data_IF_369259593252
#
_entry.id   IF_369259593252
#
_cell.length_a   1.000
_cell.length_b   1.000
_cell.length_c   1.000
_cell.angle_alpha   90.00
_cell.angle_beta   90.00
_cell.angle_gamma   90.00
#
_symmetry.space_group_name_H-M   'P 1'
#
loop_
_entity.id
_entity.type
_entity.pdbx_description
1 polymer ?
#
# COMPACT_ATOMS: atom_id res chain seq x y z
N UNK A 1 -0.10 3.10 -9.04
CA UNK A 1 -0.40 4.24 -8.22
C UNK A 1 -1.60 4.63 -8.52
N UNK A 2 -3.09 4.41 -6.78
CA UNK A 2 -3.86 5.11 -6.65
C UNK A 2 -3.86 6.38 -6.26
N UNK A 3 -4.94 7.56 -7.12
CA UNK A 3 -4.96 8.94 -6.34
C UNK A 3 -6.46 9.00 -6.07
N UNK A 4 -6.24 10.10 -5.09
CA UNK A 4 -7.89 10.50 -4.50
C UNK A 4 -7.77 11.75 -4.33
N UNK A 5 -9.42 12.15 -4.23
CA UNK A 5 -9.18 13.72 -3.76
C UNK A 5 -9.67 13.62 -2.28
N UNK A 6 -8.98 14.24 -1.53
CA UNK A 6 -8.68 13.84 0.22
C UNK A 6 -8.88 15.05 0.58
N UNK A 7 -10.61 15.22 1.51
CA UNK A 7 -11.42 16.40 1.70
C UNK A 7 -11.56 16.32 3.32
N UNK A 8 -11.35 17.05 4.36
CA UNK A 8 -11.78 17.45 5.59
C UNK A 8 -12.10 19.01 5.83
N UNK A 9 -13.56 19.40 5.88
CA UNK A 9 -14.06 20.63 5.88
C UNK A 9 -13.94 21.40 4.41
N UNK A 10 -12.69 22.59 5.10
CA UNK A 10 -12.24 23.60 3.98
C UNK A 10 -11.21 23.01 3.31
N UNK A 11 -10.64 21.78 3.71
CA UNK A 11 -9.55 21.41 3.37
C UNK A 11 -9.31 20.44 2.62
N UNK A 12 -8.76 20.77 1.01
CA UNK A 12 -8.99 19.86 -0.29
C UNK A 12 -7.35 19.41 -0.26
N UNK A 13 -7.24 18.25 -0.71
CA UNK A 13 -5.84 17.89 -1.48
C UNK A 13 -6.07 17.22 -2.96
N UNK A 14 -6.60 17.48 -4.00
CA UNK A 14 -7.29 17.34 -4.89
C UNK A 14 -6.83 15.99 -5.44
N UNK A 15 -5.25 15.42 -5.49
CA UNK A 15 -4.45 14.33 -5.59
C UNK A 15 -3.60 13.98 -5.04
N UNK A 16 -3.69 13.02 -4.01
CA UNK A 16 -2.96 12.06 -2.90
C UNK A 16 -2.73 10.64 -3.12
N UNK A 17 -2.29 10.38 -3.40
CA UNK A 17 -1.70 8.71 -3.24
C UNK A 17 -2.49 7.92 -2.40
N UNK A 18 -2.91 7.01 -2.40
CA UNK A 18 -3.89 6.02 -1.58
C UNK A 18 -2.94 4.47 -1.82
N UNK A 19 -2.66 4.27 -0.73
CA UNK A 19 -2.43 2.83 -0.85
C UNK A 19 -2.96 1.94 -0.03
N UNK A 20 -3.12 0.80 -0.61
CA UNK A 20 -3.69 -0.56 -0.20
C UNK A 20 -3.33 -1.71 0.34
N UNK A 21 -3.67 -2.55 1.51
CA UNK A 21 -2.66 -3.30 1.88
C UNK A 21 -4.50 -4.88 2.28
N UNK A 22 -3.48 -5.75 2.48
CA UNK A 22 -4.23 -6.59 3.55
C UNK A 22 -3.71 -6.45 5.00
N UNK A 23 -4.54 -7.16 5.63
CA UNK A 23 -4.51 -6.81 6.86
C UNK A 23 -3.01 -7.08 7.72
N UNK A 24 -1.80 -8.05 6.91
CA UNK A 24 -1.02 -8.53 7.80
C UNK A 24 0.22 -7.41 7.09
N UNK A 25 -0.22 -5.84 6.59
CA UNK A 25 0.66 -5.11 5.96
C UNK A 25 1.96 -5.00 7.34
N UNK A 26 1.75 -4.52 8.50
CA UNK A 26 2.62 -4.55 9.37
C UNK A 26 3.62 -5.35 9.53
N UNK A 27 3.39 -6.86 8.98
CA UNK A 27 4.22 -7.42 9.05
C UNK A 27 5.24 -7.36 8.12
N UNK A 28 5.35 -7.04 7.24
CA UNK A 28 6.06 -6.56 5.96
C UNK A 28 6.92 -5.33 6.07
N UNK A 29 6.87 -4.33 7.21
CA UNK A 29 7.43 -3.27 8.30
C UNK A 29 6.49 -2.12 8.20
N UNK A 30 6.43 -2.40 9.83
CA UNK A 30 5.14 -1.58 10.53
C UNK A 30 6.06 -0.25 10.74
N UNK A 31 4.53 0.14 10.21
CA UNK A 31 4.70 1.85 10.15
C UNK A 31 5.16 2.07 11.71
N UNK A 32 5.69 3.28 11.67
CA UNK A 32 5.84 4.01 13.17
C UNK A 32 4.96 4.67 13.39
N UNK A 33 3.93 4.15 14.13
CA UNK A 33 2.43 4.58 14.55
C UNK A 33 2.35 5.68 15.58
N UNK A 34 2.04 6.81 15.53
CA UNK A 34 1.99 8.02 16.18
C UNK A 34 1.16 7.63 17.82
N UNK A 35 1.45 7.87 18.68
CA UNK A 35 0.52 7.68 20.23
C UNK A 35 -1.24 7.38 19.74
N UNK A 36 -1.97 6.81 20.05
CA UNK A 36 -3.48 6.43 20.33
C UNK A 36 -3.70 6.58 18.63
N UNK A 37 -3.23 5.70 17.39
CA UNK A 37 -3.21 5.65 16.72
C UNK A 37 -3.15 4.45 16.56
N UNK A 38 -3.96 3.52 15.41
CA UNK A 38 -3.24 2.11 15.08
C UNK A 38 -3.66 1.94 13.76
N UNK A 39 -3.35 0.70 13.48
CA UNK A 39 -3.46 -0.21 11.75
C UNK A 39 -5.06 -0.42 11.95
N UNK A 40 -5.70 -1.23 10.75
CA UNK A 40 -6.58 -1.64 10.61
C UNK A 40 -6.88 -3.21 10.95
N UNK A 41 -7.56 -3.54 11.49
CA UNK A 41 -7.66 -4.82 11.92
C UNK A 41 -7.98 -5.95 10.90
N UNK A 42 -7.88 -7.20 11.02
CA UNK A 42 -8.52 -8.22 9.79
C UNK A 42 -9.89 -8.28 10.08
N UNK A 43 -10.97 -8.60 10.88
CA UNK A 43 -12.22 -7.93 10.61
C UNK A 43 -12.63 -6.75 10.24
N UNK A 44 -11.74 -5.98 9.94
CA UNK A 44 -12.15 -4.15 9.10
C UNK A 44 -11.45 -4.36 7.80
N UNK A 45 -10.72 -5.56 7.41
CA UNK A 45 -10.03 -5.99 6.51
C UNK A 45 -11.38 -7.23 5.65
N UNK A 46 -11.62 -7.56 6.19
CA UNK A 46 -12.90 -8.79 5.54
C UNK A 46 -14.41 -7.96 5.23
N UNK A 47 -14.28 -7.26 6.77
CA UNK A 47 -16.03 -6.57 6.12
C UNK A 47 -15.14 -5.48 5.01
N UNK A 48 -14.48 -4.64 4.83
CA UNK A 48 -14.43 -3.71 3.96
C UNK A 48 -14.84 -2.78 4.75
N UNK A 49 -14.64 -2.45 5.91
CA UNK A 49 -14.45 -1.30 6.82
C UNK A 49 -14.00 0.16 6.35
N UNK A 50 -15.03 1.24 6.19
CA UNK A 50 -14.32 2.53 5.58
C UNK A 50 -13.25 3.54 6.75
N UNK A 51 -11.79 2.65 6.78
CA UNK A 51 -11.45 3.19 7.50
C UNK A 51 -10.06 3.47 7.03
N UNK A 52 -9.04 4.57 7.24
CA UNK A 52 -7.85 4.93 6.76
C UNK A 52 -6.89 5.26 7.82
N UNK A 53 -5.47 5.00 7.47
CA UNK A 53 -4.37 5.59 8.36
C UNK A 53 -3.69 6.41 7.42
N UNK A 54 -3.54 7.76 7.73
CA UNK A 54 -2.70 8.57 7.13
C UNK A 54 -1.14 8.90 7.85
N UNK A 55 -0.36 9.21 6.50
CA UNK A 55 0.83 9.61 6.81
C UNK A 55 0.98 11.03 7.30
N UNK A 56 1.96 11.68 8.60
CA UNK A 56 2.23 13.05 9.13
C UNK A 56 1.97 13.86 7.83
N UNK A 57 2.65 14.30 6.98
CA UNK A 57 2.50 15.02 5.99
C UNK A 57 0.66 14.88 5.42
N UNK A 58 -0.35 13.95 5.53
CA UNK A 58 -1.53 13.79 5.23
C UNK A 58 -2.34 14.70 6.20
N UNK A 59 -1.86 14.32 7.56
CA UNK A 59 -2.78 14.71 8.41
C UNK A 59 -1.99 16.23 9.11
N UNK A 60 -1.14 16.58 8.50
CA UNK A 60 -0.99 18.31 8.78
C UNK A 60 -1.05 18.88 8.14
N UNK A 61 -1.74 18.29 6.67
CA UNK A 61 -2.47 19.36 5.41
C UNK A 61 -3.33 18.96 5.38
N UNK A 62 -4.27 18.16 5.84
CA UNK A 62 -5.90 18.48 6.50
C UNK A 62 -6.24 18.83 7.88
N UNK A 63 -5.73 18.70 9.16
CA UNK A 63 -6.21 19.11 10.29
C UNK A 63 -5.58 20.34 10.73
N UNK A 64 -4.29 20.33 10.29
CA UNK A 64 -3.47 21.25 10.98
C UNK A 64 -2.89 20.55 12.32
N UNK A 65 -2.98 21.50 13.31
CA UNK A 65 -2.83 21.09 14.63
C UNK A 65 -3.93 20.48 15.39
N UNK A 66 -4.88 20.26 14.42
CA UNK A 66 -6.08 18.96 15.20
C UNK A 66 -5.76 17.86 15.76
N UNK A 67 -5.89 17.26 16.77
CA UNK A 67 -6.07 15.83 16.59
C UNK A 67 -7.10 15.07 15.37
N UNK A 68 -6.45 14.45 14.52
CA UNK A 68 -6.85 13.55 12.96
C UNK A 68 -7.93 12.22 13.85
N UNK A 69 -7.78 11.79 14.69
CA UNK A 69 -8.22 10.28 15.19
C UNK A 69 -9.42 10.31 15.53
N UNK A 70 -10.73 9.59 14.98
CA UNK A 70 -12.14 9.18 14.94
C UNK A 70 -12.40 10.32 14.22
N UNK A 71 -11.63 11.69 13.44
CA UNK A 71 -12.42 12.03 12.33
C UNK A 71 -12.92 11.57 11.45
N UNK A 72 -13.78 11.72 10.37
CA UNK A 72 -14.59 11.44 9.57
C UNK A 72 -14.05 12.35 8.37
N UNK A 73 -13.19 12.01 7.22
CA UNK A 73 -12.62 12.49 6.19
C UNK A 73 -13.29 11.73 4.34
N UNK A 74 -13.41 13.11 3.61
CA UNK A 74 -13.77 12.11 2.91
C UNK A 74 -13.02 11.65 1.65
N UNK A 75 -12.74 10.75 0.98
CA UNK A 75 -12.15 10.17 -0.38
C UNK A 75 -12.54 9.92 -2.00
N UNK A 76 -12.71 11.05 -2.64
CA UNK A 76 -13.50 10.59 -3.92
C UNK A 76 -14.94 10.66 -3.34
N UNK A 77 -15.54 11.20 -2.69
CA UNK A 77 -16.65 11.67 -2.26
C UNK A 77 -17.08 10.49 -1.11
N UNK A 78 -16.08 9.68 -0.71
CA UNK A 78 -16.58 8.71 -0.24
C UNK A 78 -15.91 8.87 1.46
N UNK A 79 -17.47 8.23 2.32
CA UNK A 79 -16.22 8.62 3.96
C UNK A 79 -15.59 7.65 4.09
N UNK A 80 -14.25 8.15 5.15
CA UNK A 80 -13.28 7.47 5.89
C UNK A 80 -13.36 8.08 7.61
N UNK A 81 -13.45 6.82 8.04
CA UNK A 81 -13.00 7.17 9.51
C UNK A 81 -11.71 7.05 9.74
N UNK A 82 -10.85 8.22 10.22
CA UNK A 82 -9.35 8.12 10.58
C UNK A 82 -9.00 7.41 11.26
N UNK A 83 -8.08 6.30 11.77
CA UNK A 83 -8.33 5.24 12.92
C UNK A 83 -6.43 5.23 13.18
N UNK A 84 -5.55 5.81 12.49
CA UNK A 84 -4.08 5.94 13.00
C UNK A 84 -3.85 7.23 12.02
N UNK A 85 -2.59 7.60 12.66
CA UNK A 85 -1.05 8.24 11.76
C UNK A 85 0.00 8.04 12.05
N UNK A 86 0.87 7.83 10.72
CA UNK A 86 2.00 6.95 11.20
C UNK A 86 3.15 8.06 10.70
N UNK A 87 4.45 7.87 10.98
CA UNK A 87 5.60 8.15 10.31
C UNK A 87 6.31 8.11 9.32
N UNK A 88 6.36 8.46 8.03
CA UNK A 88 7.06 7.53 7.20
C UNK A 88 8.41 7.75 7.23
N UNK A 89 8.95 6.49 7.56
CA UNK A 89 11.05 6.27 7.09
C UNK A 89 11.06 6.59 5.57
N UNK A 90 11.67 8.07 5.84
CA UNK A 90 12.38 8.80 4.56
C UNK A 90 13.24 7.51 3.95
N UNK A 91 12.57 7.00 2.91
CA UNK A 91 12.98 6.64 2.19
C UNK A 91 13.37 7.56 0.42
N UNK A 92 14.80 7.87 0.38
CA UNK A 92 15.30 8.55 -0.61
C UNK A 92 14.38 8.23 -2.01
N UNK A 93 14.62 6.75 -2.22
CA UNK A 93 14.24 6.25 -3.29
C UNK A 93 12.39 6.23 -3.20
N UNK A 94 11.72 6.46 -2.69
CA UNK A 94 10.17 6.64 -2.50
C UNK A 94 9.54 8.37 -2.94
N UNK A 95 10.38 9.03 -3.17
CA UNK A 95 9.74 10.01 -3.69
C UNK A 95 9.68 11.37 -3.07
N UNK A 96 9.91 11.23 -1.96
CA UNK A 96 10.08 12.03 -0.70
C UNK A 96 8.73 11.85 0.36
N UNK A 97 8.85 12.94 1.21
CA UNK A 97 7.51 13.03 2.49
C UNK A 97 6.05 13.15 1.61
N UNK A 98 5.75 12.71 0.52
CA UNK A 98 4.32 13.03 0.10
C UNK A 98 3.00 12.91 1.02
N UNK A 99 2.17 13.58 1.05
CA UNK A 99 0.66 13.26 1.67
C UNK A 99 -0.02 11.84 1.25
N UNK A 100 -0.08 10.85 1.89
CA UNK A 100 -1.24 9.71 1.78
C UNK A 100 -1.72 9.43 2.57
N UNK A 101 -2.85 8.62 2.39
CA UNK A 101 -3.51 7.89 3.00
C UNK A 101 -3.41 6.36 2.71
N UNK A 102 -3.39 4.97 3.68
CA UNK A 102 -3.62 3.34 3.87
C UNK A 102 -4.76 3.14 4.25
N UNK A 103 -5.86 2.27 3.47
CA UNK A 103 -6.79 1.80 3.60
C UNK A 103 -6.46 -0.27 3.31
N UNK A 104 -7.48 -0.41 4.13
CA UNK A 104 -7.48 -2.06 3.21
C UNK A 104 -7.91 -1.91 2.05
N UNK A 105 -7.08 -3.04 1.36
CA UNK A 105 -7.68 -3.28 0.09
C UNK A 105 -9.29 -3.47 -0.44
N UNK A 106 -9.17 -4.16 0.25
CA UNK A 106 -10.84 -4.73 0.07
C UNK A 106 -12.19 -3.54 0.29
N UNK A 107 -11.57 -1.87 0.84
CA UNK A 107 -12.41 -1.33 1.33
C UNK A 107 -11.94 -0.38 -0.14
N UNK A 108 -10.48 -0.26 -0.62
CA UNK A 108 -10.63 -0.03 -1.76
C UNK A 108 -11.16 -0.25 -3.06
N UNK A 109 -11.13 -1.52 -3.36
CA UNK A 109 -11.86 -2.11 -4.15
C UNK A 109 -13.64 -1.96 -4.25
N UNK A 110 -14.17 -2.21 -2.94
CA UNK A 110 -15.85 -1.81 -2.68
C UNK A 110 -16.30 0.03 -2.52
N UNK A 111 -15.64 0.80 -2.21
CA UNK A 111 -15.65 1.89 -2.02
C UNK A 111 -15.24 2.78 -3.32
N UNK A 112 -13.78 2.31 -4.16
CA UNK A 112 -13.37 3.52 -5.33
C UNK A 112 -13.38 2.21 -6.13
N UNK A 113 -14.50 1.49 -6.77
CA UNK A 113 -14.63 0.32 -7.08
C UNK A 113 -13.17 -0.14 -8.56
N UNK A 114 -12.25 -0.36 -7.51
CA UNK A 114 -10.91 -0.50 -7.76
C UNK A 114 -10.70 -1.94 -8.97
N UNK A 115 -9.92 -2.50 -9.54
CA UNK A 115 -10.15 -3.85 -10.36
C UNK A 115 -8.87 -4.57 -9.43
N UNK A 116 -9.33 -5.83 -9.66
CA UNK A 116 -8.08 -6.75 -8.58
C UNK A 116 -7.06 -7.36 -10.08
N UNK A 117 -7.30 -6.88 -10.77
CA UNK A 117 -6.20 -6.95 -12.17
C UNK A 117 -5.02 -5.52 -11.93
N UNK A 118 -5.25 -4.16 -11.23
CA UNK A 118 -4.55 -3.68 -10.88
C UNK A 118 -3.62 -3.85 -9.55
N UNK A 119 -3.59 -4.89 -9.05
CA UNK A 119 -2.97 -5.27 -7.97
C UNK A 119 -1.59 -5.86 -8.02
N UNK A 120 -0.81 -5.43 -6.92
CA UNK A 120 0.49 -6.51 -6.63
C UNK A 120 0.39 -7.10 -5.68
N UNK A 121 1.40 -8.70 -5.52
CA UNK A 121 1.56 -8.79 -4.10
C UNK A 121 2.85 -9.09 -3.84
N UNK A 122 2.94 -8.58 -2.22
CA UNK A 122 4.48 -8.48 -1.74
C UNK A 122 4.43 -9.74 -1.53
N UNK A 123 5.43 -10.44 -1.39
CA UNK A 123 6.44 -11.84 -0.77
C UNK A 123 7.31 -11.39 0.21
N UNK A 124 7.67 -12.09 0.94
CA UNK A 124 8.42 -12.26 2.14
C UNK A 124 9.02 -13.14 2.34
N UNK A 125 10.01 -13.92 2.08
CA UNK A 125 10.57 -15.03 2.45
C UNK A 125 10.73 -15.48 4.34
N UNK A 126 10.49 -16.53 4.87
CA UNK A 126 10.32 -17.12 5.87
C UNK A 126 12.00 -16.88 6.43
N UNK A 127 11.98 -16.49 7.37
CA UNK A 127 13.56 -16.63 8.42
C UNK A 127 13.79 -17.57 7.83
N UNK A 128 15.30 -17.93 6.86
CA UNK A 128 16.21 -18.61 6.96
C UNK A 128 15.61 -19.59 5.36
N UNK A 129 14.80 -18.86 4.74
CA UNK A 129 14.39 -19.61 2.96
C UNK A 129 15.17 -18.70 2.36
N UNK A 130 16.10 -19.13 1.52
CA UNK A 130 16.71 -18.27 0.11
C UNK A 130 15.38 -17.92 -0.74
N UNK A 131 16.22 -16.56 -0.90
CA UNK A 131 15.27 -16.10 -1.95
C UNK A 131 14.75 -16.66 -3.50
N UNK A 132 15.84 -17.33 -3.99
CA UNK A 132 15.99 -18.00 -4.88
C UNK A 132 14.69 -18.99 -4.86
N UNK A 133 14.88 -20.03 -3.95
CA UNK A 133 14.24 -20.53 -3.57
C UNK A 133 12.63 -20.55 -3.40
N UNK A 134 12.59 -18.82 -2.82
CA UNK A 134 11.18 -18.77 -2.40
C UNK A 134 10.53 -18.46 -4.15
N UNK A 135 11.30 -17.70 -4.79
CA UNK A 135 11.07 -17.28 -6.63
C UNK A 135 10.78 -18.34 -7.01
N UNK A 136 11.29 -19.85 -7.11
CA UNK A 136 10.64 -20.68 -7.84
C UNK A 136 9.44 -21.45 -7.31
N UNK A 137 9.31 -21.24 -5.96
CA UNK A 137 8.05 -21.90 -5.19
C UNK A 137 6.68 -21.01 -5.64
N UNK A 138 6.62 -19.28 -5.82
CA UNK A 138 5.89 -18.63 -5.94
C UNK A 138 5.74 -19.06 -7.40
N UNK A 139 7.04 -18.78 -8.50
CA UNK A 139 6.45 -19.12 -9.62
C UNK A 139 5.31 -20.00 -9.82
N UNK A 140 6.21 -21.73 -10.08
CA UNK A 140 5.20 -22.76 -9.70
C UNK A 140 4.00 -22.98 -9.23
N UNK A 141 3.94 -22.12 -8.33
CA UNK A 141 2.49 -22.08 -7.63
C UNK A 141 1.74 -20.65 -8.27
N UNK A 142 1.96 -19.93 -8.57
CA UNK A 142 0.91 -18.93 -9.76
C UNK A 142 1.18 -19.61 -11.17
N UNK A 143 2.05 -20.61 -11.26
CA UNK A 143 1.81 -20.91 -12.68
C UNK A 143 0.39 -22.20 -12.58
N UNK A 144 0.78 -22.83 -11.48
CA UNK A 144 -0.27 -23.97 -11.07
C UNK A 144 -1.97 -23.86 -10.80
N UNK A 145 -1.66 -22.14 -10.18
CA UNK A 145 -3.14 -21.12 -9.90
C UNK A 145 -3.64 -21.05 -11.04
N UNK A 146 -2.72 -20.44 -12.19
CA UNK A 146 -3.48 -19.81 -13.67
C UNK A 146 -3.57 -20.45 -14.65
N UNK A 147 -3.02 -22.00 -14.49
CA UNK A 147 -3.23 -23.16 -15.39
C UNK A 147 -2.36 -23.23 -16.72
N UNK A 148 -1.15 -22.75 -16.36
CA UNK A 148 -0.51 -22.74 -17.36
C UNK A 148 0.93 -24.06 -17.92
N UNK A 149 0.29 -24.42 -19.05
CA UNK A 149 1.40 -25.52 -18.89
C UNK A 149 2.63 -25.24 -19.16
N UNK A 150 3.49 -26.43 -18.90
CA UNK A 150 4.84 -25.96 -18.88
C UNK A 150 5.70 -25.77 -19.90
N UNK A 151 4.82 -25.22 -20.83
CA UNK A 151 5.61 -25.19 -22.26
C UNK A 151 5.24 -23.40 -22.38
N UNK A 152 4.20 -23.22 -21.91
CA UNK A 152 3.75 -21.64 -22.01
C UNK A 152 4.97 -20.72 -21.45
N UNK A 153 5.03 -19.72 -21.32
CA UNK A 153 5.35 -18.79 -20.94
C UNK A 153 4.61 -17.68 -19.55
N UNK A 154 5.37 -17.43 -19.01
CA UNK A 154 4.59 -16.96 -17.65
C UNK A 154 3.83 -15.24 -17.83
N UNK A 155 2.79 -15.73 -17.84
CA UNK A 155 1.99 -14.54 -17.87
C UNK A 155 1.70 -13.21 -16.36
N UNK A 156 2.80 -13.46 -15.61
CA UNK A 156 3.15 -12.98 -14.74
C UNK A 156 4.71 -12.13 -14.55
N UNK A 157 5.29 -11.15 -13.90
CA UNK A 157 6.15 -10.77 -13.83
C UNK A 157 6.64 -11.14 -12.00
N UNK A 158 7.55 -10.91 -11.41
CA UNK A 158 8.01 -11.58 -10.38
C UNK A 158 9.45 -10.10 -10.24
N UNK A 159 9.36 -9.19 -9.25
CA UNK A 159 10.18 -8.17 -9.29
C UNK A 159 10.99 -8.22 -8.42
N UNK A 160 12.11 -8.47 -7.86
CA UNK A 160 13.15 -8.79 -7.11
C UNK A 160 13.77 -7.40 -6.78
N UNK A 161 14.65 -7.36 -5.37
CA UNK A 161 14.57 -6.26 -5.03
C UNK A 161 16.63 -5.53 -5.92
N UNK A 162 16.97 -6.62 -6.38
CA UNK A 162 18.14 -6.84 -7.10
C UNK A 162 17.71 -6.72 -8.54
N UNK A 163 16.70 -7.01 -9.20
CA UNK A 163 16.20 -6.83 -10.52
C UNK A 163 15.43 -5.18 -10.64
N UNK A 164 15.01 -4.54 -9.78
CA UNK A 164 14.77 -3.19 -9.50
C UNK A 164 16.24 -2.38 -9.82
N UNK A 165 16.77 -2.99 -8.49
CA UNK A 165 18.66 -2.05 -8.32
C UNK A 165 18.62 -2.31 -10.23
N UNK A 166 19.37 -3.24 -10.52
CA UNK A 166 19.86 -3.74 -11.91
C UNK A 166 18.86 -2.82 -12.97
N UNK A 167 18.18 -2.05 -13.03
CA UNK A 167 17.18 -1.43 -14.01
C UNK A 167 17.41 -0.03 -13.76
N UNK A 168 17.60 0.77 -12.12
CA UNK A 168 17.94 1.52 -11.72
C UNK A 168 19.52 1.42 -12.49
N UNK A 169 19.98 0.81 -12.08
CA UNK A 169 21.25 1.01 -12.99
C UNK A 169 21.62 1.34 -14.04
N UNK A 170 21.12 0.56 -15.17
CA UNK A 170 21.12 0.28 -16.55
C UNK A 170 20.49 1.48 -17.11
N UNK A 171 19.78 2.21 -16.14
CA UNK A 171 18.85 3.67 -16.56
C UNK A 171 20.04 4.77 -16.80
N UNK A 172 20.40 4.68 -15.05
CA UNK A 172 21.14 5.95 -14.79
C UNK A 172 22.00 5.63 -14.85
N UNK A 173 23.05 4.52 -15.07
CA UNK A 173 24.55 4.31 -15.01
C UNK A 173 25.02 4.36 -16.44
N UNK A 174 23.97 4.94 -17.63
CA UNK A 174 24.29 5.54 -18.80
C UNK A 174 24.75 7.04 -19.09
N UNK A 175 24.57 7.72 -17.60
CA UNK A 175 25.37 9.45 -17.79
C UNK A 175 26.48 9.29 -17.42
#
# INVERSE_FOLDING_TARGET
DWSGAFKYRDQLLPAAPIEAYTANWAQFGAPDMLPGGRIFTEQEFRSAARVIVLNTTMAERLFGDSDPLDKVITVNGNQFTVIGVYKETASFLAGGDRAKGVMPVTTLQRALNVRRSDMGLVIKPRTGVERDVMVDQVTATLRGMRGLRPSEESNFAILTQDKLLETYDSIFGMF
#
